data_IF_467964574856
#
_entry.id   IF_467964574856
#
_cell.length_a   1.000
_cell.length_b   1.000
_cell.length_c   1.000
_cell.angle_alpha   90.00
_cell.angle_beta   90.00
_cell.angle_gamma   90.00
#
_symmetry.space_group_name_H-M   'P 1'
#
loop_
_entity.id
_entity.type
_entity.pdbx_description
1 polymer ?
#
# COMPACT_ATOMS: atom_id res chain seq x y z
N UNK A 1 28.91 17.58 6.26
CA UNK A 1 27.50 18.25 7.03
C UNK A 1 26.75 17.68 7.91
N UNK A 2 27.18 18.60 9.27
CA UNK A 2 26.01 18.17 9.96
C UNK A 2 24.46 18.32 10.08
N UNK A 3 24.00 17.59 10.53
CA UNK A 3 21.94 17.60 10.37
C UNK A 3 21.70 18.60 10.77
N UNK A 4 20.98 19.62 10.73
CA UNK A 4 20.34 21.01 11.35
C UNK A 4 19.24 20.82 12.02
N UNK A 5 19.88 20.19 13.46
CA UNK A 5 18.50 19.99 13.97
C UNK A 5 18.01 21.35 14.95
N UNK A 6 16.56 21.34 14.94
CA UNK A 6 16.03 22.78 15.61
C UNK A 6 15.66 21.70 17.23
N UNK A 7 16.07 22.44 18.07
CA UNK A 7 15.65 22.23 19.42
C UNK A 7 14.49 22.55 19.66
N UNK A 8 13.15 21.97 20.34
CA UNK A 8 11.86 22.24 20.63
C UNK A 8 11.56 21.62 21.47
N UNK A 9 10.89 22.79 22.97
CA UNK A 9 10.55 22.40 23.93
C UNK A 9 8.51 22.20 23.83
N UNK A 10 8.76 21.02 24.25
CA UNK A 10 6.95 20.36 24.66
C UNK A 10 6.87 20.07 25.39
N UNK A 11 5.59 21.09 25.35
CA UNK A 11 4.21 20.60 26.35
C UNK A 11 3.20 19.85 26.51
N UNK A 12 3.30 19.04 26.90
CA UNK A 12 2.12 18.03 26.66
C UNK A 12 1.57 17.20 28.20
N UNK A 13 0.56 16.53 27.97
CA UNK A 13 -0.07 15.86 29.45
C UNK A 13 0.82 14.87 29.91
N UNK A 14 1.10 14.66 30.98
CA UNK A 14 2.09 13.39 31.49
C UNK A 14 1.73 12.31 31.55
N UNK A 15 0.47 12.43 30.94
CA UNK A 15 0.10 10.78 30.50
C UNK A 15 0.47 10.48 29.16
N UNK A 16 0.53 11.58 28.15
CA UNK A 16 0.72 11.38 26.94
C UNK A 16 2.21 10.92 27.14
N UNK A 17 3.56 11.66 28.31
CA UNK A 17 4.27 11.22 27.96
C UNK A 17 4.98 10.12 28.36
N UNK A 18 4.19 9.58 29.29
CA UNK A 18 4.23 8.17 29.71
C UNK A 18 4.40 7.17 28.75
N UNK A 19 3.05 7.59 28.02
CA UNK A 19 2.81 6.50 26.76
C UNK A 19 3.94 6.64 26.45
N UNK A 20 4.14 7.98 25.64
CA UNK A 20 5.21 7.55 24.63
C UNK A 20 6.63 6.91 25.09
N UNK A 21 7.08 7.46 26.36
CA UNK A 21 8.19 6.95 27.01
C UNK A 21 8.06 4.88 26.30
N UNK A 22 6.59 4.57 27.05
CA UNK A 22 6.35 3.04 26.97
C UNK A 22 6.75 2.76 25.36
N UNK A 23 6.33 3.17 24.81
CA UNK A 23 6.06 3.16 23.02
C UNK A 23 7.39 3.29 22.81
N UNK A 24 8.32 4.23 23.12
CA UNK A 24 9.60 4.37 22.76
C UNK A 24 10.03 2.61 23.15
N UNK A 25 10.35 2.12 24.19
CA UNK A 25 10.89 1.48 25.14
C UNK A 25 10.29 -0.25 24.02
N UNK A 26 9.10 -0.17 23.84
CA UNK A 26 8.56 -0.98 22.92
C UNK A 26 9.09 -1.62 21.68
N UNK A 27 9.76 -0.09 21.14
CA UNK A 27 10.28 0.05 19.99
C UNK A 27 11.79 0.13 19.98
N UNK A 28 12.47 0.13 21.05
CA UNK A 28 13.94 0.24 21.17
C UNK A 28 14.60 1.22 19.98
N UNK A 29 13.68 2.36 20.81
CA UNK A 29 14.23 3.72 20.50
C UNK A 29 14.17 4.93 21.24
N UNK A 30 14.85 6.14 21.33
CA UNK A 30 14.77 7.30 22.27
C UNK A 30 13.23 7.93 22.32
N UNK A 31 12.73 8.32 23.31
CA UNK A 31 11.56 9.36 23.49
C UNK A 31 11.61 10.02 22.15
N UNK A 32 12.70 10.76 21.69
CA UNK A 32 12.91 11.90 21.05
C UNK A 32 12.69 11.00 19.67
N UNK A 33 13.34 9.98 19.50
CA UNK A 33 13.29 9.06 18.03
C UNK A 33 11.50 8.75 17.84
N UNK A 34 10.96 8.69 18.93
CA UNK A 34 9.38 7.77 18.83
C UNK A 34 8.51 9.26 18.97
N UNK A 35 8.94 10.39 18.81
CA UNK A 35 8.07 11.89 18.74
C UNK A 35 8.25 11.59 17.48
N UNK A 36 9.66 12.00 16.50
CA UNK A 36 10.01 12.05 15.48
C UNK A 36 9.41 11.60 14.28
N UNK A 37 9.41 9.73 14.56
CA UNK A 37 8.37 8.53 13.89
C UNK A 37 7.43 8.74 13.66
N UNK A 38 6.48 9.24 14.70
CA UNK A 38 5.18 9.50 14.83
C UNK A 38 5.05 10.65 14.31
N UNK A 39 5.56 12.21 14.38
CA UNK A 39 5.09 13.10 13.28
C UNK A 39 5.89 12.92 11.85
N UNK A 40 6.68 11.87 11.81
CA UNK A 40 6.90 11.80 10.10
C UNK A 40 5.84 11.10 9.84
N UNK A 41 4.99 10.08 10.00
CA UNK A 41 4.52 8.87 10.09
C UNK A 41 2.71 9.73 10.01
N UNK A 42 3.07 11.02 10.90
CA UNK A 42 1.22 11.73 10.54
C UNK A 42 1.14 12.50 9.48
N UNK A 43 2.71 12.84 9.08
CA UNK A 43 2.80 13.89 7.75
C UNK A 43 3.04 12.97 6.60
N UNK A 44 2.98 12.21 6.54
CA UNK A 44 3.00 10.99 5.52
C UNK A 44 2.07 10.35 4.82
N UNK A 45 1.51 11.67 3.93
CA UNK A 45 -0.09 11.52 3.14
C UNK A 45 0.38 10.59 2.52
N UNK A 46 1.25 9.72 2.25
CA UNK A 46 0.67 8.30 1.62
C UNK A 46 0.01 7.53 2.08
N UNK A 47 -1.81 7.89 1.90
CA UNK A 47 -3.16 6.82 2.07
C UNK A 47 -2.03 5.08 1.91
N UNK A 48 -1.50 4.52 2.95
CA UNK A 48 -1.50 3.38 2.90
C UNK A 48 -2.34 2.71 2.40
N UNK A 49 -2.38 2.19 0.89
CA UNK A 49 -4.11 1.89 0.53
C UNK A 49 -4.12 0.54 1.45
N UNK A 50 -5.32 0.57 1.96
CA UNK A 50 -5.45 -0.57 2.86
C UNK A 50 -4.88 -2.50 2.16
N UNK A 51 -4.90 -2.64 3.11
CA UNK A 51 -3.92 -4.30 2.24
C UNK A 51 -5.57 -4.73 1.64
N UNK A 52 -6.28 -4.43 2.05
CA UNK A 52 -8.15 -5.60 1.96
C UNK A 52 -7.95 -4.56 0.67
N UNK A 53 -7.67 -3.49 0.09
CA UNK A 53 -8.13 -2.92 -1.41
C UNK A 53 -6.88 -3.29 -2.40
N UNK A 54 -5.81 -3.52 -1.72
CA UNK A 54 -4.50 -4.15 -2.31
C UNK A 54 -4.59 -5.37 -3.07
N UNK A 55 -5.59 -6.18 -2.03
CA UNK A 55 -5.69 -7.36 -2.56
C UNK A 55 -7.35 -7.76 -3.40
N UNK A 56 -7.75 -6.56 -3.20
CA UNK A 56 -9.20 -7.00 -4.39
C UNK A 56 -8.58 -6.46 -5.62
N UNK A 57 -7.54 -5.48 -5.68
CA UNK A 57 -7.06 -5.02 -7.25
C UNK A 57 -6.31 -6.23 -7.38
N UNK A 58 -5.77 -6.47 -6.50
CA UNK A 58 -4.92 -7.99 -7.37
C UNK A 58 -5.64 -9.40 -7.39
N UNK A 59 -6.64 -9.45 -6.88
CA UNK A 59 -8.20 -10.52 -6.93
C UNK A 59 -8.97 -9.61 -8.89
N UNK A 60 -8.77 -8.87 -8.59
CA UNK A 60 -9.63 -8.19 -9.73
C UNK A 60 -8.48 -8.20 -11.56
N UNK A 61 -7.46 -8.14 -11.07
CA UNK A 61 -6.19 -8.18 -12.64
C UNK A 61 -6.00 -9.55 -12.59
N UNK A 62 -6.00 -10.61 -11.83
CA UNK A 62 -6.56 -12.03 -12.07
C UNK A 62 -7.25 -12.39 -12.74
N UNK A 63 -8.66 -12.06 -12.78
CA UNK A 63 -9.94 -12.08 -13.28
C UNK A 63 -9.83 -11.34 -14.63
N UNK A 64 -9.22 -10.09 -14.90
CA UNK A 64 -9.02 -9.80 -16.05
C UNK A 64 -8.42 -10.66 -17.04
N UNK A 65 -6.90 -10.85 -16.46
CA UNK A 65 -6.17 -12.14 -17.28
C UNK A 65 -7.01 -13.06 -17.67
N UNK A 66 -7.64 -13.79 -16.90
CA UNK A 66 -8.25 -15.08 -17.10
C UNK A 66 -9.61 -14.57 -18.71
N UNK A 67 -9.95 -13.66 -18.23
CA UNK A 67 -10.93 -13.30 -19.68
C UNK A 67 -10.07 -13.23 -20.54
N UNK A 68 -9.07 -12.16 -20.57
CA UNK A 68 -8.28 -12.48 -21.76
C UNK A 68 -8.17 -13.00 -22.46
N UNK A 69 -7.38 -14.66 -21.84
CA UNK A 69 -6.91 -15.56 -22.21
C UNK A 69 -8.35 -16.10 -23.12
N UNK A 70 -9.26 -16.54 -21.71
CA UNK A 70 -10.93 -17.02 -23.03
C UNK A 70 -10.73 -16.07 -24.27
N UNK A 71 -11.02 -14.52 -24.08
CA UNK A 71 -11.33 -13.85 -25.55
C UNK A 71 -10.28 -14.57 -26.43
N UNK A 72 -8.78 -14.68 -26.62
CA UNK A 72 -8.04 -15.30 -27.50
C UNK A 72 -8.78 -16.16 -27.70
N UNK A 73 -8.75 -17.42 -26.81
CA UNK A 73 -9.43 -18.70 -27.31
C UNK A 73 -10.69 -19.06 -28.22
N UNK A 74 -11.55 -17.79 -27.73
CA UNK A 74 -12.70 -17.74 -28.81
C UNK A 74 -12.51 -17.05 -30.00
N UNK A 75 -11.97 -15.74 -30.22
CA UNK A 75 -11.72 -15.10 -31.40
C UNK A 75 -10.55 -16.36 -32.07
N UNK A 76 -9.63 -16.95 -31.63
CA UNK A 76 -9.24 -18.21 -32.57
C UNK A 76 -10.07 -19.46 -33.06
N UNK A 77 -11.42 -19.17 -31.96
CA UNK A 77 -12.33 -20.75 -32.83
C UNK A 77 -13.16 -20.12 -33.68
N UNK A 78 -12.96 -18.60 -33.72
CA UNK A 78 -14.54 -17.98 -34.53
C UNK A 78 -13.85 -18.05 -36.02
N UNK A 79 -12.37 -17.92 -36.05
CA UNK A 79 -11.65 -17.81 -37.34
C UNK A 79 -11.41 -19.27 -37.76
N UNK A 80 -11.32 -20.05 -36.69
CA UNK A 80 -11.34 -21.38 -37.67
C UNK A 80 -12.93 -21.68 -38.45
N UNK A 81 -13.67 -21.24 -37.92
CA UNK A 81 -15.34 -21.74 -37.78
C UNK A 81 -15.60 -20.74 -39.40
N UNK A 82 -15.35 -19.87 -39.72
CA UNK A 82 -14.89 -19.00 -40.74
C UNK A 82 -14.46 -19.37 -41.67
N UNK A 83 -13.14 -19.79 -41.76
CA UNK A 83 -12.28 -20.59 -42.59
C UNK A 83 -13.05 -21.99 -42.87
N UNK A 84 -13.61 -22.55 -42.49
CA UNK A 84 -14.51 -24.01 -42.59
C UNK A 84 -15.80 -23.94 -43.38
N UNK A 85 -16.22 -22.52 -43.40
CA UNK A 85 -17.56 -22.23 -44.19
C UNK A 85 -17.38 -22.53 -45.34
N UNK A 86 -18.37 -23.34 -45.77
CA UNK A 86 -18.89 -24.16 -47.12
C UNK A 86 -18.80 -22.96 -47.90
N UNK A 87 -18.39 -22.36 -49.62
CA UNK A 87 -18.61 -21.70 -50.08
C UNK A 87 -20.33 -21.81 -50.38
N UNK A 88 -21.00 -21.45 -51.16
CA UNK A 88 -22.15 -21.40 -51.36
C UNK A 88 -22.26 -21.30 -53.14
#
# INVERSE_FOLDING_TARGET
MAKDYSQVNFRMPSKLKELLEEKAKDNERSLTAEIVARLEESLDINEKIPTEVMKLIDMSNKNLDRATVLIEKLMARIEELETNKPAD
#
